data_IF_959896629623
#
_entry.id   IF_959896629623
#
_cell.length_a   1.000
_cell.length_b   1.000
_cell.length_c   1.000
_cell.angle_alpha   90.00
_cell.angle_beta   90.00
_cell.angle_gamma   90.00
#
_symmetry.space_group_name_H-M   'P 1'
#
loop_
_entity.id
_entity.type
_entity.pdbx_description
1 polymer ?
#
# COMPACT_ATOMS: atom_id res chain seq x y z
N UNK A 1 41.86 5.40 -5.86
CA UNK A 1 41.08 4.96 -6.93
C UNK A 1 39.93 4.96 -6.06
N UNK A 2 37.95 5.88 -6.96
CA UNK A 2 37.17 5.64 -6.39
C UNK A 2 36.20 4.55 -6.63
N UNK A 3 35.48 3.89 -5.83
CA UNK A 3 34.42 2.80 -6.67
C UNK A 3 33.06 3.26 -5.63
N UNK A 4 31.96 3.37 -7.13
CA UNK A 4 30.71 4.12 -7.03
C UNK A 4 30.11 2.61 -6.69
N UNK A 5 29.03 2.54 -5.92
CA UNK A 5 28.01 1.09 -5.58
C UNK A 5 26.71 2.08 -5.67
N UNK A 6 25.77 1.67 -6.54
CA UNK A 6 24.41 2.03 -6.18
C UNK A 6 23.85 0.97 -5.83
N UNK A 7 23.09 0.88 -4.92
CA UNK A 7 21.92 -0.15 -4.46
C UNK A 7 21.10 0.25 -4.43
N UNK A 8 19.87 -0.90 -5.03
CA UNK A 8 18.65 -0.37 -5.04
C UNK A 8 17.94 -0.68 -3.83
N UNK A 9 17.62 -0.13 -2.67
CA UNK A 9 17.11 -0.19 -1.17
C UNK A 9 15.42 -0.44 -1.31
N UNK A 10 14.88 0.09 -2.74
CA UNK A 10 13.07 -0.34 -2.42
C UNK A 10 12.35 0.95 -3.13
N UNK A 11 11.56 0.59 -3.13
CA UNK A 11 10.89 1.54 -3.96
C UNK A 11 9.46 2.77 -2.88
N UNK A 12 8.95 3.77 -3.89
CA UNK A 12 7.68 4.73 -2.80
C UNK A 12 6.41 3.84 -3.43
N UNK A 13 6.62 2.86 -3.45
CA UNK A 13 4.80 2.01 -3.85
C UNK A 13 4.72 1.60 -2.38
N UNK A 14 3.53 2.05 -1.86
CA UNK A 14 3.13 1.47 -0.37
C UNK A 14 2.58 -0.13 -0.93
N UNK A 15 3.22 -1.03 0.17
CA UNK A 15 2.97 -2.41 0.29
C UNK A 15 1.99 -2.59 1.76
N UNK A 16 0.85 -2.98 1.75
CA UNK A 16 0.11 -3.24 2.80
C UNK A 16 0.11 -5.01 2.62
N UNK A 17 0.33 -5.52 2.44
CA UNK A 17 -0.17 -6.81 2.33
C UNK A 17 1.36 -7.45 2.76
N UNK A 18 1.51 -8.44 3.42
CA UNK A 18 2.79 -9.09 3.60
C UNK A 18 2.96 -10.01 2.24
N UNK A 19 3.92 -10.19 1.53
CA UNK A 19 4.84 -10.76 0.55
C UNK A 19 5.35 -12.25 1.00
N UNK A 20 4.36 -13.23 1.45
CA UNK A 20 4.39 -14.21 1.82
C UNK A 20 5.19 -15.33 0.47
N UNK A 21 5.14 -14.67 -0.82
CA UNK A 21 5.56 -15.27 -1.79
C UNK A 21 7.36 -15.06 -2.17
N UNK A 22 7.23 -14.15 -2.09
CA UNK A 22 8.52 -12.89 -2.40
C UNK A 22 9.14 -13.63 -1.08
N UNK A 23 9.03 -13.38 0.13
CA UNK A 23 9.84 -14.09 1.53
C UNK A 23 10.17 -15.72 1.47
N UNK A 24 8.75 -16.63 1.06
CA UNK A 24 9.31 -17.60 0.47
C UNK A 24 10.14 -18.37 -0.37
N UNK A 25 10.45 -17.41 -1.78
CA UNK A 25 11.38 -17.47 -2.26
C UNK A 25 12.88 -16.55 -2.01
N UNK A 26 12.58 -15.82 -1.04
CA UNK A 26 14.03 -15.46 -0.22
C UNK A 26 14.72 -16.52 0.31
N UNK A 27 13.72 -17.42 1.15
CA UNK A 27 14.26 -18.34 1.95
C UNK A 27 14.45 -19.73 1.81
N UNK A 28 14.00 -20.01 0.69
CA UNK A 28 14.43 -21.23 0.22
C UNK A 28 15.51 -21.21 -0.86
N UNK A 29 15.92 -19.85 -1.68
CA UNK A 29 17.25 -19.47 -1.66
C UNK A 29 18.47 -19.72 -0.42
N UNK A 30 18.15 -18.90 0.66
CA UNK A 30 19.07 -19.08 1.63
C UNK A 30 19.38 -20.18 2.15
N UNK A 31 18.07 -21.01 2.35
CA UNK A 31 18.52 -22.62 2.42
C UNK A 31 19.19 -23.42 1.39
N UNK A 32 18.89 -23.24 0.25
CA UNK A 32 19.37 -24.15 -0.71
C UNK A 32 21.25 -23.95 -0.80
N UNK A 33 21.40 -22.20 -0.90
CA UNK A 33 22.70 -22.30 -0.82
C UNK A 33 23.46 -22.29 0.46
N UNK A 34 22.43 -22.82 1.92
CA UNK A 34 23.19 -22.65 3.18
C UNK A 34 23.08 -24.78 2.96
N UNK A 35 22.46 -25.24 2.56
CA UNK A 35 22.67 -26.72 2.18
C UNK A 35 23.95 -27.11 1.45
N UNK A 36 24.06 -25.93 0.19
CA UNK A 36 25.57 -26.20 -0.71
C UNK A 36 26.62 -25.85 0.16
N UNK A 37 26.44 -25.05 0.88
CA UNK A 37 27.87 -24.65 1.85
C UNK A 37 27.93 -25.87 3.03
N UNK A 38 26.95 -26.21 3.79
CA UNK A 38 27.08 -27.63 4.63
C UNK A 38 27.69 -28.72 3.89
N UNK A 39 27.37 -28.87 2.86
CA UNK A 39 27.94 -29.69 2.15
C UNK A 39 29.37 -30.31 1.38
N UNK A 40 30.14 -29.07 1.74
CA UNK A 40 31.81 -28.27 1.29
C UNK A 40 31.71 -27.98 0.13
N UNK A 41 30.27 -27.82 -0.49
CA UNK A 41 30.39 -26.82 -1.68
C UNK A 41 31.06 -27.89 -2.64
N UNK A 42 30.20 -28.66 -2.78
CA UNK A 42 29.90 -29.93 -3.46
C UNK A 42 29.71 -29.47 -5.17
N UNK A 43 30.77 -29.19 -5.60
CA UNK A 43 30.50 -29.04 -7.38
C UNK A 43 29.73 -29.36 -7.85
N UNK A 44 29.79 -31.18 -7.52
CA UNK A 44 29.60 -32.20 -8.07
C UNK A 44 27.70 -31.72 -8.14
N UNK A 45 27.31 -31.48 -7.18
CA UNK A 45 25.62 -31.47 -6.84
C UNK A 45 25.33 -30.36 -7.42
N UNK A 46 25.86 -29.11 -7.52
CA UNK A 46 25.60 -27.98 -7.99
C UNK A 46 25.67 -28.14 -9.68
N UNK A 47 26.53 -28.55 -10.01
CA UNK A 47 26.79 -29.20 -11.26
C UNK A 47 25.64 -30.24 -12.10
N UNK A 48 25.31 -30.90 -11.20
CA UNK A 48 23.97 -31.65 -11.80
C UNK A 48 22.76 -31.14 -11.93
N UNK A 49 22.66 -30.32 -10.61
CA UNK A 49 21.10 -29.74 -10.51
C UNK A 49 21.29 -28.13 -11.56
N UNK A 50 22.27 -27.64 -12.00
CA UNK A 50 22.36 -26.11 -12.71
C UNK A 50 21.73 -26.77 -14.00
N UNK A 51 21.40 -25.90 -14.73
CA UNK A 51 21.05 -25.82 -16.15
C UNK A 51 22.00 -25.78 -17.03
N UNK A 52 22.24 -26.67 -18.23
CA UNK A 52 23.19 -26.62 -19.26
C UNK A 52 22.40 -26.31 -20.48
N UNK A 53 23.04 -25.71 -21.45
CA UNK A 53 22.63 -25.67 -22.81
C UNK A 53 22.56 -27.11 -23.57
N UNK A 54 23.65 -27.85 -22.81
CA UNK A 54 23.68 -29.21 -24.05
C UNK A 54 23.00 -30.36 -23.22
N UNK A 55 22.02 -29.93 -22.54
CA UNK A 55 21.08 -30.80 -21.56
C UNK A 55 19.54 -30.25 -21.42
N UNK A 56 18.99 -29.22 -21.89
CA UNK A 56 18.11 -28.62 -21.42
C UNK A 56 16.89 -29.55 -21.07
N UNK A 57 16.27 -29.33 -19.78
CA UNK A 57 15.47 -29.92 -19.08
C UNK A 57 14.54 -28.84 -18.03
N UNK A 58 13.25 -28.78 -18.30
CA UNK A 58 12.53 -28.48 -17.17
C UNK A 58 13.06 -27.81 -15.71
N UNK A 59 13.58 -29.45 -15.22
CA UNK A 59 13.76 -29.54 -13.87
C UNK A 59 15.07 -28.59 -13.62
N UNK A 60 15.53 -28.64 -14.46
CA UNK A 60 17.06 -28.21 -14.02
C UNK A 60 16.91 -26.72 -14.69
N UNK A 61 15.82 -26.52 -15.69
CA UNK A 61 15.60 -24.80 -15.91
C UNK A 61 15.04 -24.35 -14.73
N UNK A 62 14.19 -24.95 -13.85
CA UNK A 62 13.99 -24.82 -12.63
C UNK A 62 14.70 -24.33 -11.25
N UNK A 63 15.29 -25.57 -11.29
CA UNK A 63 16.32 -26.07 -10.05
C UNK A 63 16.70 -24.63 -10.23
N UNK A 64 17.72 -24.20 -11.22
CA UNK A 64 18.97 -23.26 -11.54
C UNK A 64 18.73 -22.11 -10.81
N UNK A 65 17.39 -21.72 -10.53
CA UNK A 65 17.16 -20.59 -10.13
C UNK A 65 16.99 -20.37 -8.61
N UNK A 66 17.52 -21.21 -7.82
CA UNK A 66 17.61 -21.19 -6.75
C UNK A 66 19.08 -21.79 -6.46
N UNK A 67 19.88 -22.10 -7.21
CA UNK A 67 21.11 -21.94 -6.63
C UNK A 67 21.79 -20.90 -7.45
N UNK A 68 23.19 -20.79 -6.87
CA UNK A 68 24.13 -19.34 -6.88
C UNK A 68 25.31 -19.92 -6.42
N UNK A 69 26.40 -18.98 -7.67
CA UNK A 69 27.68 -19.99 -7.87
C UNK A 69 28.28 -19.11 -6.63
N UNK A 70 28.10 -18.24 -5.34
CA UNK A 70 28.56 -17.83 -4.72
C UNK A 70 27.93 -17.05 -3.70
N UNK A 71 28.18 -16.29 -2.76
CA UNK A 71 27.92 -15.61 -1.64
C UNK A 71 27.38 -14.25 -1.93
N UNK A 72 28.19 -13.31 -2.91
CA UNK A 72 27.83 -11.70 -3.42
C UNK A 72 26.70 -11.76 -4.58
N UNK A 73 26.69 -13.66 -5.17
CA UNK A 73 25.91 -13.50 -6.32
C UNK A 73 24.23 -13.45 -5.78
N UNK A 74 24.28 -14.76 -4.45
CA UNK A 74 22.72 -14.79 -3.66
C UNK A 74 22.74 -13.66 -2.81
N UNK A 75 23.32 -12.68 -2.81
CA UNK A 75 22.85 -11.29 -1.72
C UNK A 75 22.76 -10.83 -2.77
N UNK A 76 23.57 -10.09 -4.00
CA UNK A 76 22.52 -9.31 -4.74
C UNK A 76 21.20 -9.74 -5.88
N UNK A 77 20.92 -10.97 -5.70
CA UNK A 77 20.05 -11.52 -5.97
C UNK A 77 18.19 -10.96 -5.29
N UNK A 78 18.93 -11.42 -3.87
CA UNK A 78 18.40 -11.25 -2.73
C UNK A 78 17.75 -9.61 -2.66
N UNK A 79 18.87 -9.07 -2.57
CA UNK A 79 18.18 -7.61 -2.85
C UNK A 79 17.47 -6.90 -3.72
N UNK A 80 17.87 -7.23 -5.06
CA UNK A 80 17.08 -7.05 -6.24
C UNK A 80 15.47 -7.54 -5.86
N UNK A 81 15.75 -8.78 -5.56
CA UNK A 81 13.95 -9.48 -5.47
C UNK A 81 12.79 -8.99 -4.05
N UNK A 82 13.91 -8.28 -3.11
CA UNK A 82 13.42 -7.51 -1.73
C UNK A 82 12.98 -6.58 -2.60
N UNK A 83 13.57 -5.68 -3.29
CA UNK A 83 12.95 -4.01 -4.05
C UNK A 83 11.93 -4.51 -5.08
N UNK A 84 11.97 -5.91 -5.80
CA UNK A 84 10.81 -5.42 -6.79
C UNK A 84 9.69 -6.26 -6.69
N UNK A 85 10.25 -7.63 -5.48
CA UNK A 85 9.01 -8.61 -5.33
C UNK A 85 7.55 -8.22 -4.45
N UNK A 86 8.08 -7.59 -3.59
CA UNK A 86 6.74 -7.36 -2.53
C UNK A 86 5.91 -5.92 -3.20
N UNK A 87 6.74 -5.32 -3.58
CA UNK A 87 5.40 -4.46 -4.49
C UNK A 87 4.77 -4.93 -5.69
N UNK A 88 5.20 -5.75 -6.47
CA UNK A 88 4.47 -6.56 -7.40
C UNK A 88 3.93 -8.04 -7.10
N UNK A 89 3.75 -8.56 -6.10
CA UNK A 89 3.33 -9.99 -5.44
C UNK A 89 1.60 -8.87 -4.85
N UNK A 90 2.07 -7.52 -4.66
CA UNK A 90 1.22 -6.96 -3.42
C UNK A 90 -0.08 -6.93 -4.70
N UNK A 91 0.33 -6.20 -6.15
CA UNK A 91 -0.42 -5.68 -7.28
C UNK A 91 -1.11 -7.11 -8.11
N UNK A 92 0.01 -7.71 -8.02
CA UNK A 92 -0.75 -9.46 -8.46
C UNK A 92 -1.41 -10.20 -7.94
N UNK A 93 -1.06 -10.61 -6.49
CA UNK A 93 -1.79 -11.87 -5.96
C UNK A 93 -0.69 -12.85 -6.00
N UNK A 94 -0.83 -13.72 -5.11
CA UNK A 94 0.73 -14.53 -4.54
C UNK A 94 1.01 -15.52 -5.90
N UNK A 95 -0.54 -15.82 -6.36
CA UNK A 95 -0.42 -16.98 -7.33
C UNK A 95 -0.12 -16.25 -9.03
N UNK A 96 -0.28 -15.40 -9.62
CA UNK A 96 -0.01 -14.74 -10.70
C UNK A 96 1.43 -14.46 -10.59
N UNK A 97 2.24 -13.90 -9.11
CA UNK A 97 3.34 -13.46 -8.85
C UNK A 97 4.51 -14.60 -8.79
N UNK A 98 3.90 -15.70 -8.35
CA UNK A 98 5.23 -16.99 -8.42
C UNK A 98 5.15 -17.51 -10.27
N UNK A 99 4.15 -17.52 -11.00
CA UNK A 99 3.96 -17.95 -12.06
C UNK A 99 4.64 -17.02 -13.05
N UNK A 100 5.02 -15.82 -13.07
CA UNK A 100 5.35 -14.56 -13.18
C UNK A 100 7.07 -14.83 -12.96
N UNK A 101 7.52 -15.35 -11.87
CA UNK A 101 8.66 -15.27 -11.66
C UNK A 101 9.36 -16.77 -11.90
N UNK A 102 8.54 -17.69 -12.01
CA UNK A 102 8.97 -18.80 -12.38
C UNK A 102 9.13 -19.02 -14.18
N UNK A 103 7.82 -18.64 -14.39
CA UNK A 103 8.04 -18.61 -16.06
C UNK A 103 8.98 -17.52 -16.88
N UNK A 104 9.22 -16.41 -16.18
CA UNK A 104 10.34 -15.57 -16.73
C UNK A 104 11.53 -15.92 -16.60
N UNK A 105 11.92 -16.96 -15.11
CA UNK A 105 13.49 -18.24 -14.88
C UNK A 105 13.42 -18.81 -15.79
N UNK A 106 12.34 -19.60 -16.63
CA UNK A 106 12.40 -20.51 -17.20
C UNK A 106 12.96 -20.44 -18.42
N UNK A 107 11.93 -19.25 -18.71
CA UNK A 107 11.96 -18.89 -20.39
C UNK A 107 13.34 -18.18 -20.53
N UNK A 108 13.90 -17.42 -19.71
CA UNK A 108 15.55 -16.66 -19.82
C UNK A 108 16.65 -17.71 -19.93
N UNK A 109 16.27 -18.88 -19.12
CA UNK A 109 17.49 -19.65 -19.02
C UNK A 109 17.37 -20.58 -20.51
N UNK A 110 16.18 -20.69 -21.20
CA UNK A 110 15.48 -21.43 -22.75
C UNK A 110 16.36 -20.52 -23.78
N UNK A 111 16.17 -19.34 -23.07
CA UNK A 111 16.58 -18.07 -24.59
C UNK A 111 18.08 -18.29 -24.30
N UNK A 112 18.61 -18.01 -23.09
CA UNK A 112 20.36 -18.32 -22.62
C UNK A 112 20.52 -19.46 -23.81
N UNK A 113 20.54 -20.82 -23.22
CA UNK A 113 20.38 -22.35 -24.24
C UNK A 113 20.58 -21.75 -25.63
N UNK A 114 19.77 -21.16 -26.00
CA UNK A 114 19.88 -20.76 -27.56
C UNK A 114 20.24 -20.16 -27.93
N UNK A 115 21.04 -19.03 -27.72
CA UNK A 115 22.09 -17.59 -28.07
C UNK A 115 23.24 -18.72 -27.75
N UNK A 116 23.65 -19.71 -26.42
CA UNK A 116 24.58 -20.45 -26.78
C UNK A 116 25.22 -21.56 -27.73
N UNK A 117 23.97 -21.87 -27.89
CA UNK A 117 23.63 -22.80 -28.99
C UNK A 117 24.15 -22.66 -30.38
N UNK A 118 23.83 -21.22 -30.40
CA UNK A 118 23.85 -20.21 -32.18
C UNK A 118 25.23 -19.63 -32.03
N UNK A 119 25.35 -19.32 -30.87
CA UNK A 119 26.84 -18.07 -31.12
C UNK A 119 28.25 -18.09 -30.06
N UNK A 120 27.99 -19.79 -29.25
CA UNK A 120 29.07 -19.99 -27.97
C UNK A 120 29.39 -21.62 -27.81
N UNK A 121 29.04 -22.41 -29.05
CA UNK A 121 28.92 -23.92 -28.18
C UNK A 121 30.25 -24.69 -27.97
N UNK A 122 31.24 -24.14 -27.23
CA UNK A 122 32.03 -24.25 -26.37
C UNK A 122 32.00 -24.07 -25.12
N UNK A 123 30.77 -23.43 -25.03
CA UNK A 123 29.83 -22.93 -23.69
C UNK A 123 28.89 -23.84 -23.15
N UNK A 124 28.34 -24.84 -24.26
CA UNK A 124 27.58 -25.63 -24.10
C UNK A 124 26.94 -26.60 -22.62
N UNK A 125 28.09 -27.30 -22.16
CA UNK A 125 28.12 -27.34 -21.20
C UNK A 125 28.44 -26.24 -19.64
N UNK A 126 28.81 -25.50 -19.84
CA UNK A 126 28.89 -24.28 -18.65
C UNK A 126 27.49 -24.35 -17.97
N UNK A 127 27.31 -24.47 -16.57
CA UNK A 127 26.35 -24.50 -16.07
C UNK A 127 25.68 -23.08 -15.52
N UNK A 128 24.62 -22.84 -16.14
CA UNK A 128 24.11 -21.52 -15.34
C UNK A 128 23.08 -21.40 -14.50
N UNK A 129 23.16 -20.42 -13.17
CA UNK A 129 22.63 -20.96 -12.15
C UNK A 129 22.07 -19.56 -11.87
N UNK A 130 21.13 -19.11 -10.93
CA UNK A 130 20.83 -18.24 -10.44
C UNK A 130 19.35 -17.30 -10.98
N UNK A 131 18.86 -16.85 -9.86
CA UNK A 131 17.54 -16.12 -9.94
C UNK A 131 17.17 -14.60 -10.63
N UNK A 132 18.58 -14.33 -11.15
CA UNK A 132 18.79 -13.42 -12.25
C UNK A 132 17.98 -12.98 -13.16
N UNK A 133 17.88 -14.20 -14.14
CA UNK A 133 16.62 -14.12 -14.90
C UNK A 133 15.23 -13.84 -14.78
N UNK A 134 14.96 -14.78 -13.62
CA UNK A 134 13.31 -14.15 -13.05
C UNK A 134 13.55 -13.29 -12.48
N UNK A 135 14.69 -12.70 -11.65
CA UNK A 135 14.66 -11.38 -11.23
C UNK A 135 14.28 -9.63 -12.14
N UNK A 136 15.31 -10.52 -13.68
CA UNK A 136 15.24 -9.59 -14.18
C UNK A 136 13.51 -9.20 -15.46
N UNK A 137 12.87 -10.92 -15.30
CA UNK A 137 11.48 -10.71 -15.80
C UNK A 137 10.27 -10.04 -14.61
N UNK A 138 10.36 -10.18 -12.92
CA UNK A 138 10.36 -8.84 -12.50
C UNK A 138 10.48 -7.72 -12.91
N UNK A 139 11.32 -7.38 -12.96
CA UNK A 139 11.89 -5.45 -13.58
C UNK A 139 11.27 -5.40 -14.73
N UNK A 140 10.95 -6.22 -15.73
CA UNK A 140 10.02 -6.14 -17.29
C UNK A 140 8.46 -5.82 -16.88
N UNK A 141 7.86 -6.58 -15.69
CA UNK A 141 7.10 -6.71 -15.58
C UNK A 141 6.66 -5.19 -14.69
N UNK A 142 7.59 -4.77 -13.59
CA UNK A 142 7.18 -3.81 -13.13
C UNK A 142 7.47 -2.68 -13.88
N UNK A 143 8.09 -2.86 -15.07
CA UNK A 143 8.27 -1.18 -15.95
C UNK A 143 6.69 -0.96 -16.90
N UNK A 144 5.79 -2.48 -16.78
CA UNK A 144 4.46 -2.35 -17.06
C UNK A 144 3.54 -1.98 -16.08
N UNK A 145 3.39 -2.45 -14.91
CA UNK A 145 2.88 -2.76 -13.96
C UNK A 145 2.84 -1.37 -13.01
N UNK A 146 4.17 -1.04 -12.84
CA UNK A 146 4.47 0.31 -11.75
C UNK A 146 5.79 1.07 -12.49
N UNK A 147 5.29 1.87 -14.16
CA UNK A 147 6.21 2.36 -14.52
C UNK A 147 6.28 3.65 -14.16
N UNK A 148 5.16 4.42 -12.99
CA UNK A 148 5.23 5.66 -12.51
C UNK A 148 5.99 5.64 -10.90
N UNK A 149 6.45 4.08 -10.48
CA UNK A 149 7.18 4.40 -9.45
C UNK A 149 8.65 4.59 -9.39
N UNK A 150 9.02 5.29 -8.48
CA UNK A 150 10.23 5.49 -8.14
C UNK A 150 11.22 4.57 -7.25
N UNK A 151 12.40 4.35 -7.75
CA UNK A 151 13.30 3.28 -7.12
C UNK A 151 14.28 4.19 -6.32
N UNK A 152 14.13 3.79 -5.12
CA UNK A 152 15.50 4.53 -3.93
C UNK A 152 16.37 3.71 -4.20
N UNK A 153 17.45 4.74 -3.81
CA UNK A 153 19.33 3.91 -3.97
C UNK A 153 19.76 4.41 -3.02
N UNK A 154 20.91 3.80 -2.52
CA UNK A 154 22.42 4.46 -1.80
C UNK A 154 23.32 3.84 -2.47
N UNK A 155 24.01 5.58 -2.81
CA UNK A 155 25.22 5.36 -3.38
C UNK A 155 25.96 4.76 -2.15
N UNK A 156 27.49 4.18 -1.88
CA UNK A 156 28.32 3.82 -1.42
C UNK A 156 29.56 3.90 -2.15
N UNK A 157 30.40 4.96 -1.54
CA UNK A 157 31.70 5.63 -2.12
C UNK A 157 32.50 4.55 -1.33
N UNK A 158 33.40 3.69 -1.91
CA UNK A 158 34.45 3.80 -1.29
C UNK A 158 36.08 4.16 -1.50
N UNK A 159 36.72 4.94 -0.54
CA UNK A 159 37.35 5.40 -0.68
C UNK A 159 38.56 4.29 -0.45
N UNK A 160 39.91 4.27 -1.15
CA UNK A 160 40.60 3.43 -0.82
C UNK A 160 41.80 3.64 0.62
N UNK A 161 41.79 4.52 0.77
CA UNK A 161 42.72 5.47 1.57
C UNK A 161 41.92 5.93 3.42
N UNK A 162 40.52 5.80 3.12
CA UNK A 162 40.16 6.66 4.59
C UNK A 162 38.14 5.52 4.53
N UNK A 163 38.38 4.80 3.90
CA UNK A 163 37.49 3.69 4.22
C UNK A 163 35.97 4.24 3.55
N UNK A 164 35.09 4.13 4.29
CA UNK A 164 33.37 4.29 3.43
C UNK A 164 32.79 5.17 3.67
N UNK A 165 32.80 6.15 2.76
CA UNK A 165 32.37 7.80 2.84
C UNK A 165 30.39 8.07 2.89
N UNK A 166 30.18 8.55 3.89
CA UNK A 166 28.62 8.65 3.86
C UNK A 166 28.19 8.45 3.12
N UNK A 167 27.13 7.41 3.07
CA UNK A 167 26.11 6.61 2.20
C UNK A 167 25.09 8.11 1.79
N UNK A 168 24.66 8.26 0.38
CA UNK A 168 24.23 9.30 0.26
C UNK A 168 22.80 8.78 -0.30
N UNK A 169 21.99 9.01 -0.14
CA UNK A 169 19.88 8.53 -0.47
C UNK A 169 19.35 8.98 -1.64
N UNK A 170 18.90 8.98 -2.68
CA UNK A 170 18.75 9.64 -3.75
C UNK A 170 17.36 8.23 -4.74
N UNK A 171 16.39 8.80 -5.39
CA UNK A 171 15.67 8.18 -6.07
C UNK A 171 15.77 8.71 -7.23
N UNK A 172 15.63 7.90 -8.11
CA UNK A 172 15.33 7.97 -9.60
C UNK A 172 14.13 7.11 -9.90
N UNK A 173 13.00 7.58 -11.18
CA UNK A 173 11.84 7.11 -11.97
C UNK A 173 12.65 5.76 -12.05
N UNK A 174 11.30 4.40 -12.07
CA UNK A 174 11.40 3.11 -12.28
C UNK A 174 11.94 2.64 -14.06
N UNK A 175 11.63 3.76 -14.51
CA UNK A 175 12.31 3.50 -16.01
C UNK A 175 13.41 3.97 -16.07
N UNK A 176 13.79 5.00 -15.63
CA UNK A 176 15.53 5.48 -15.74
C UNK A 176 16.24 4.46 -14.95
N UNK A 177 15.66 3.89 -13.81
CA UNK A 177 16.51 3.21 -13.20
C UNK A 177 16.94 1.64 -13.65
N UNK A 178 15.41 1.35 -14.13
CA UNK A 178 15.85 -0.48 -14.92
C UNK A 178 17.01 -0.07 -16.16
N UNK A 179 15.94 1.52 -16.80
CA UNK A 179 16.49 1.08 -18.14
C UNK A 179 17.98 1.36 -17.96
N UNK A 180 18.84 2.07 -16.98
CA UNK A 180 20.19 2.05 -16.93
C UNK A 180 20.69 0.97 -16.72
N UNK A 181 20.48 0.43 -16.02
CA UNK A 181 20.68 -1.36 -15.52
C UNK A 181 20.48 -2.18 -16.78
N UNK A 182 19.57 -2.33 -17.31
CA UNK A 182 19.62 -3.15 -18.57
C UNK A 182 20.39 -2.35 -19.43
N UNK A 183 20.84 -1.39 -19.75
CA UNK A 183 22.13 -1.12 -20.56
C UNK A 183 23.02 -0.80 -20.18
N UNK A 184 23.67 -1.03 -18.63
CA UNK A 184 25.25 -1.26 -18.43
C UNK A 184 24.86 -2.91 -18.71
N UNK A 185 23.96 -3.78 -18.34
CA UNK A 185 23.81 -5.25 -18.94
C UNK A 185 24.42 -5.36 -20.37
N UNK A 186 23.70 -4.48 -21.08
CA UNK A 186 23.90 -4.75 -22.65
C UNK A 186 25.27 -4.79 -23.28
N UNK A 187 26.11 -3.35 -22.03
CA UNK A 187 27.38 -2.94 -22.36
C UNK A 187 28.26 -4.00 -22.23
N UNK A 188 27.90 -4.64 -20.92
CA UNK A 188 28.70 -5.40 -20.40
C UNK A 188 29.19 -6.81 -21.52
N UNK A 189 27.44 -7.32 -22.03
CA UNK A 189 27.34 -7.76 -23.56
C UNK A 189 28.12 -7.68 -24.38
N UNK A 190 28.13 -7.33 -25.02
CA UNK A 190 29.15 -6.36 -26.01
C UNK A 190 30.82 -6.06 -25.66
N UNK A 191 31.05 -5.48 -24.62
CA UNK A 191 32.47 -5.52 -24.02
C UNK A 191 33.80 -6.51 -24.10
N UNK A 192 32.74 -7.73 -23.93
CA UNK A 192 33.65 -8.84 -23.91
C UNK A 192 34.32 -8.82 -22.64
N UNK A 193 33.83 -8.32 -22.04
CA UNK A 193 34.03 -8.77 -20.88
C UNK A 193 34.09 -10.38 -20.19
N UNK A 194 34.53 -11.17 -20.29
CA UNK A 194 34.41 -12.48 -19.52
C UNK A 194 33.77 -12.62 -17.95
N UNK A 195 32.80 -12.69 -18.47
CA UNK A 195 32.35 -12.57 -17.05
C UNK A 195 31.17 -13.97 -16.71
N UNK A 196 31.39 -14.87 -15.57
CA UNK A 196 30.24 -15.62 -15.57
C UNK A 196 28.73 -15.43 -15.31
N UNK A 197 28.63 -14.29 -15.77
CA UNK A 197 27.31 -13.84 -16.44
C UNK A 197 26.62 -14.10 -17.49
N UNK A 198 24.96 -14.44 -17.15
CA UNK A 198 24.36 -15.20 -18.52
C UNK A 198 23.60 -13.41 -18.77
N UNK A 199 24.03 -13.10 -19.24
CA UNK A 199 23.22 -11.48 -20.20
C UNK A 199 22.41 -11.46 -21.03
N UNK A 200 22.41 -13.31 -21.57
CA UNK A 200 21.10 -13.01 -22.50
C UNK A 200 19.90 -13.29 -21.77
N UNK A 201 20.04 -14.18 -20.85
CA UNK A 201 19.60 -14.22 -19.65
C UNK A 201 18.26 -13.53 -19.22
N UNK A 202 19.57 -12.64 -18.37
CA UNK A 202 19.21 -10.76 -17.96
C UNK A 202 17.56 -10.16 -19.01
N UNK A 203 18.47 -10.06 -20.18
CA UNK A 203 17.39 -9.33 -21.48
C UNK A 203 16.38 -10.10 -21.75
N UNK A 204 16.66 -10.93 -21.85
CA UNK A 204 15.57 -11.72 -22.06
C UNK A 204 14.08 -12.32 -21.52
N UNK A 205 14.93 -12.63 -20.16
CA UNK A 205 14.41 -12.30 -18.98
C UNK A 205 13.21 -11.20 -18.72
N UNK A 206 14.03 -9.68 -18.64
CA UNK A 206 13.13 -8.78 -19.19
C UNK A 206 12.02 -8.54 -19.94
N UNK A 207 12.53 -8.77 -21.19
CA UNK A 207 11.41 -9.03 -22.34
C UNK A 207 10.33 -9.59 -22.25
N UNK A 208 10.30 -10.93 -21.17
CA UNK A 208 9.66 -11.53 -21.43
C UNK A 208 8.88 -11.40 -20.22
N UNK A 209 9.49 -10.63 -18.90
CA UNK A 209 8.30 -9.71 -17.99
C UNK A 209 7.21 -8.57 -18.41
N UNK A 210 7.98 -7.90 -19.61
CA UNK A 210 7.13 -6.59 -20.28
C UNK A 210 5.79 -7.70 -20.92
N UNK A 211 6.43 -8.72 -21.98
CA UNK A 211 5.32 -9.43 -22.53
C UNK A 211 4.01 -10.01 -21.68
N UNK A 212 4.71 -10.65 -20.56
CA UNK A 212 3.90 -10.91 -19.32
C UNK A 212 2.93 -10.17 -19.26
N UNK A 213 3.21 -8.69 -18.84
CA UNK A 213 2.70 -7.76 -18.28
C UNK A 213 1.48 -7.23 -19.08
N UNK A 214 1.65 -7.26 -20.20
CA UNK A 214 0.99 -6.73 -21.66
C UNK A 214 -0.38 -7.57 -21.74
N UNK A 215 0.27 -9.10 -21.45
CA UNK A 215 -0.90 -10.04 -22.10
C UNK A 215 -1.75 -10.31 -21.15
N UNK A 216 -1.36 -9.80 -19.57
CA UNK A 216 -1.97 -10.00 -18.85
C UNK A 216 -2.39 -8.32 -18.19
N UNK A 217 -2.61 -7.73 -18.99
CA UNK A 217 -4.12 -6.82 -18.79
C UNK A 217 -3.54 -5.84 -17.85
N UNK A 218 -2.13 -5.72 -17.39
CA UNK A 218 -1.85 -5.21 -16.43
C UNK A 218 -1.20 -3.40 -16.70
N UNK A 219 -1.24 -3.08 -17.74
CA UNK A 219 -1.08 -1.67 -18.55
C UNK A 219 -2.28 -0.33 -18.05
N UNK A 220 -4.06 -1.26 -18.28
CA UNK A 220 -4.76 -0.24 -17.95
C UNK A 220 -4.30 0.06 -16.38
N UNK A 221 -4.66 -0.69 -15.88
CA UNK A 221 -4.90 -0.58 -14.09
C UNK A 221 -3.09 -0.05 -13.26
N UNK A 222 -1.99 -0.02 -14.06
CA UNK A 222 -1.36 1.27 -13.98
C UNK A 222 -1.46 2.22 -14.46
N UNK A 223 -2.05 2.64 -15.17
CA UNK A 223 -2.49 3.78 -15.99
C UNK A 223 -3.24 4.61 -14.95
N UNK A 224 -4.15 4.05 -13.97
CA UNK A 224 -4.83 4.53 -13.50
C UNK A 224 -4.38 4.74 -11.68
N UNK A 225 -3.74 3.64 -11.31
CA UNK A 225 -2.57 4.27 -10.46
C UNK A 225 -2.09 5.00 -9.99
N UNK A 226 -1.22 5.53 -11.26
CA UNK A 226 -0.80 6.16 -11.72
C UNK A 226 -1.09 7.87 -11.77
N UNK A 227 -2.41 7.70 -11.52
CA UNK A 227 -3.30 9.47 -10.92
C UNK A 227 -2.99 9.54 -9.31
N UNK A 228 -3.23 8.09 -8.40
CA UNK A 228 -3.22 8.06 -7.26
C UNK A 228 -1.99 8.71 -6.80
N UNK A 229 -0.71 7.90 -7.36
CA UNK A 229 0.98 7.96 -7.47
C UNK A 229 0.77 9.69 -7.83
N UNK A 230 0.90 10.40 -8.87
CA UNK A 230 0.88 11.78 -8.95
C UNK A 230 0.13 12.70 -8.12
N UNK A 231 -1.40 12.27 -7.82
CA UNK A 231 -1.88 13.31 -7.16
C UNK A 231 -1.29 13.22 -5.82
N UNK A 232 -0.84 12.16 -5.13
CA UNK A 232 -0.25 12.58 -3.65
C UNK A 232 1.31 13.00 -3.81
N UNK A 233 2.12 12.84 -4.77
CA UNK A 233 3.35 13.60 -5.44
C UNK A 233 3.20 15.06 -5.59
N UNK A 234 2.20 15.48 -5.95
CA UNK A 234 1.70 16.96 -6.52
C UNK A 234 0.87 17.36 -5.34
N UNK A 235 0.19 16.80 -4.28
CA UNK A 235 -0.11 17.17 -2.76
C UNK A 235 0.96 17.44 -1.86
N UNK A 236 2.09 16.93 -1.56
CA UNK A 236 3.34 17.00 -0.93
C UNK A 236 4.28 18.07 -1.40
N UNK A 237 4.03 18.57 -2.62
CA UNK A 237 4.82 19.69 -3.02
C UNK A 237 3.44 20.89 -2.87
N UNK A 238 2.74 20.87 -2.50
CA UNK A 238 1.86 22.34 -2.35
C UNK A 238 1.22 22.17 -3.67
N UNK A 239 1.11 21.68 -4.70
CA UNK A 239 0.61 21.87 -5.86
C UNK A 239 -0.61 21.21 -5.77
N UNK A 240 -1.28 21.85 -4.91
CA UNK A 240 -2.57 21.58 -4.69
C UNK A 240 -3.63 21.25 -5.75
N UNK A 241 -4.10 22.28 -7.16
CA UNK A 241 -4.64 22.02 -8.26
C UNK A 241 -4.65 21.02 -8.75
N UNK A 242 -3.47 20.81 -9.22
CA UNK A 242 -2.41 19.89 -10.01
C UNK A 242 -2.78 18.36 -9.45
N UNK A 243 -2.86 18.40 -7.77
CA UNK A 243 -3.18 17.36 -6.96
C UNK A 243 -4.40 16.68 -7.22
N UNK A 244 -5.10 17.72 -7.41
CA UNK A 244 -7.15 17.51 -7.00
C UNK A 244 -7.35 16.87 -8.87
N UNK A 245 -6.40 17.65 -9.57
CA UNK A 245 -6.98 17.12 -10.99
C UNK A 245 -6.55 15.49 -11.06
N UNK A 246 -5.53 15.43 -10.58
CA UNK A 246 -5.11 13.62 -11.08
C UNK A 246 -6.09 12.71 -10.22
N UNK A 247 -6.49 13.40 -9.01
CA UNK A 247 -7.26 12.51 -7.98
C UNK A 247 -8.58 12.57 -8.95
N UNK A 248 -9.62 13.70 -9.53
CA UNK A 248 -10.71 13.50 -10.23
C UNK A 248 -10.67 12.38 -11.03
N UNK A 249 -9.46 12.28 -11.83
CA UNK A 249 -8.91 11.64 -13.05
C UNK A 249 -9.30 10.80 -12.78
N UNK A 250 -8.80 9.81 -11.46
CA UNK A 250 -8.98 9.21 -10.72
C UNK A 250 -10.17 8.23 -10.44
N UNK A 251 -10.92 8.97 -10.26
CA UNK A 251 -12.63 9.13 -9.66
C UNK A 251 -12.88 8.67 -10.95
N UNK A 252 -13.12 9.57 -12.15
CA UNK A 252 -13.86 9.68 -13.36
C UNK A 252 -13.96 7.74 -13.81
N UNK A 253 -13.10 7.23 -13.04
CA UNK A 253 -12.61 5.72 -13.33
C UNK A 253 -13.35 4.62 -12.47
N UNK A 254 -12.74 5.08 -10.70
CA UNK A 254 -13.49 4.49 -9.60
C UNK A 254 -14.11 5.46 -8.92
N UNK A 255 -14.76 6.02 -9.43
CA UNK A 255 -15.82 6.77 -8.35
C UNK A 255 -16.76 6.65 -7.05
N UNK A 256 -16.19 5.19 -6.75
CA UNK A 256 -16.86 4.78 -5.25
C UNK A 256 -15.62 4.49 -4.81
N UNK A 257 -14.44 4.71 -4.71
CA UNK A 257 -13.13 4.48 -4.42
C UNK A 257 -12.96 5.47 -2.90
N UNK A 258 -13.23 5.15 -1.73
CA UNK A 258 -13.36 6.11 -0.38
C UNK A 258 -12.12 6.76 -0.06
N UNK A 259 -11.05 6.56 -0.14
CA UNK A 259 -9.81 7.03 -0.24
C UNK A 259 -9.25 8.21 -0.90
N UNK A 260 -9.70 7.89 -2.25
CA UNK A 260 -9.80 9.02 -3.11
C UNK A 260 -10.35 10.06 -2.86
N UNK A 261 -11.75 9.77 -3.26
CA UNK A 261 -12.58 10.65 -2.44
C UNK A 261 -12.20 11.54 -0.91
N UNK A 262 -11.82 11.00 0.01
CA UNK A 262 -11.51 12.06 1.05
C UNK A 262 -10.03 12.85 0.87
N UNK A 263 -9.46 12.23 0.10
CA UNK A 263 -7.70 12.95 -0.69
C UNK A 263 -8.96 14.02 -1.27
N UNK A 264 -9.48 14.05 -2.42
CA UNK A 264 -10.46 14.76 -3.24
C UNK A 264 -11.01 16.04 -2.43
N UNK A 265 -11.64 15.39 -1.25
CA UNK A 265 -12.25 16.54 -0.01
C UNK A 265 -11.44 17.76 0.60
N UNK A 266 -10.26 16.94 0.91
CA UNK A 266 -9.43 17.34 1.80
C UNK A 266 -8.25 18.77 0.86
N UNK A 267 -8.54 18.55 -0.36
CA UNK A 267 -7.71 19.25 -1.53
C UNK A 267 -8.62 20.29 -1.97
N UNK A 268 -9.77 20.06 -1.96
CA UNK A 268 -11.12 21.36 -1.87
C UNK A 268 -11.13 21.89 -0.93
N UNK A 269 -10.84 21.46 -0.24
CA UNK A 269 -10.95 22.44 1.05
C UNK A 269 -9.76 23.51 1.04
N UNK A 270 -8.64 22.77 0.72
CA UNK A 270 -7.05 23.84 0.55
C UNK A 270 -7.74 24.76 -0.47
N UNK A 271 -8.55 24.20 -1.82
CA UNK A 271 -8.26 25.12 -2.53
C UNK A 271 -9.38 26.23 -2.68
N UNK A 272 -10.28 26.22 -0.99
CA UNK A 272 -11.51 26.98 -1.39
C UNK A 272 -12.29 26.42 -1.63
N UNK A 273 -12.82 24.85 -2.64
CA UNK A 273 -14.36 24.55 -2.21
C UNK A 273 -14.84 24.20 -1.50
N UNK A 274 -15.34 24.68 -0.30
CA UNK A 274 -15.94 24.02 0.87
C UNK A 274 -17.09 22.91 0.61
N UNK A 275 -18.11 24.13 -0.64
CA UNK A 275 -19.26 23.23 -0.68
C UNK A 275 -18.71 21.75 -1.52
N UNK A 276 -18.30 21.63 -2.33
CA UNK A 276 -17.81 20.31 -2.97
C UNK A 276 -17.01 19.32 -2.08
N UNK A 277 -16.22 20.08 -1.21
CA UNK A 277 -15.49 19.88 -0.26
C UNK A 277 -16.39 18.70 0.66
N UNK A 278 -17.57 19.48 0.70
CA UNK A 278 -18.69 18.41 2.22
C UNK A 278 -19.05 17.63 1.69
N UNK A 279 -19.61 17.60 0.08
CA UNK A 279 -20.08 16.39 -0.57
C UNK A 279 -19.12 15.40 -0.73
N UNK A 280 -17.94 15.33 -0.95
CA UNK A 280 -17.14 14.59 -1.20
C UNK A 280 -16.34 13.79 -0.23
N UNK A 281 -16.56 14.44 1.20
CA UNK A 281 -16.76 13.88 2.62
C UNK A 281 -17.86 13.12 2.42
N UNK A 282 -18.54 13.35 2.56
CA UNK A 282 -20.13 12.66 2.85
C UNK A 282 -20.29 11.36 1.66
N UNK A 283 -19.57 11.55 0.74
CA UNK A 283 -19.23 10.34 -0.23
C UNK A 283 -18.72 9.39 -0.03
N UNK A 284 -17.18 9.55 0.30
CA UNK A 284 -16.43 8.93 1.15
C UNK A 284 -16.79 8.28 2.44
N UNK A 285 -17.44 8.94 3.43
CA UNK A 285 -17.88 8.18 4.61
C UNK A 285 -19.24 7.14 4.13
N UNK A 286 -19.78 7.52 3.34
CA UNK A 286 -21.06 6.71 3.01
C UNK A 286 -20.18 5.68 2.27
N UNK A 287 -19.20 5.18 1.20
CA UNK A 287 -18.17 4.65 0.86
C UNK A 287 -17.73 3.41 1.92
N UNK A 288 -17.13 3.97 2.75
CA UNK A 288 -16.64 3.24 3.80
C UNK A 288 -17.49 2.39 4.55
N UNK A 289 -18.51 3.41 4.94
CA UNK A 289 -20.06 2.31 5.66
C UNK A 289 -20.03 1.20 4.86
N UNK A 290 -20.45 1.41 3.44
CA UNK A 290 -20.78 0.07 2.82
C UNK A 290 -19.94 -0.95 3.04
N UNK A 291 -18.86 -0.44 2.48
CA UNK A 291 -17.52 -1.40 3.11
C UNK A 291 -17.53 -2.02 3.81
N UNK A 292 -18.23 -1.67 5.29
CA UNK A 292 -18.11 -2.38 6.49
C UNK A 292 -16.83 -1.60 7.34
N UNK A 293 -15.96 -0.63 6.40
CA UNK A 293 -14.84 0.12 7.39
C UNK A 293 -15.49 1.23 8.33
N UNK A 294 -16.17 0.49 9.37
CA UNK A 294 -16.66 1.18 10.10
C UNK A 294 -15.80 2.61 10.70
N UNK A 295 -14.27 1.96 11.23
CA UNK A 295 -13.52 3.32 11.93
C UNK A 295 -13.13 3.94 10.70
N UNK A 296 -12.63 3.38 9.52
CA UNK A 296 -12.41 4.66 8.91
C UNK A 296 -13.53 5.72 8.72
N UNK A 297 -14.89 5.20 8.41
CA UNK A 297 -15.56 6.08 8.01
C UNK A 297 -16.30 6.86 8.87
N UNK A 298 -15.44 6.75 10.52
CA UNK A 298 -15.75 7.39 11.82
C UNK A 298 -14.45 8.19 11.68
N UNK A 299 -13.50 8.07 11.65
CA UNK A 299 -12.46 8.73 11.66
C UNK A 299 -12.35 10.16 10.53
N UNK A 300 -12.80 10.08 9.28
CA UNK A 300 -13.30 10.52 8.34
C UNK A 300 -14.30 11.91 9.18
N UNK A 301 -15.25 11.01 9.43
CA UNK A 301 -16.88 12.03 10.12
C UNK A 301 -16.07 12.79 10.50
N UNK A 302 -14.98 12.59 11.64
CA UNK A 302 -14.57 13.99 12.70
C UNK A 302 -13.26 14.48 11.88
N UNK A 303 -12.84 14.36 11.12
CA UNK A 303 -11.97 14.91 10.22
C UNK A 303 -12.86 15.99 9.09
N UNK A 304 -13.82 15.56 9.09
CA UNK A 304 -14.79 16.33 7.81
C UNK A 304 -15.12 17.75 9.32
N UNK A 305 -15.92 17.08 10.21
CA UNK A 305 -16.55 18.16 11.13
C UNK A 305 -15.45 19.33 11.85
N UNK A 306 -14.19 18.90 11.95
CA UNK A 306 -12.72 19.83 12.33
C UNK A 306 -12.90 20.84 11.36
N UNK A 307 -12.75 20.38 10.22
CA UNK A 307 -12.37 20.91 8.90
C UNK A 307 -13.65 21.69 8.28
N UNK A 308 -14.56 21.51 8.33
CA UNK A 308 -16.32 21.94 7.77
C UNK A 308 -17.13 22.55 8.72
N UNK A 309 -16.66 22.78 9.93
CA UNK A 309 -17.38 23.16 11.21
C UNK A 309 -18.00 22.04 11.68
N UNK A 310 -18.87 22.17 13.25
CA UNK A 310 -19.32 21.14 13.78
C UNK A 310 -20.91 20.85 13.57
N UNK A 311 -21.81 21.65 12.72
CA UNK A 311 -22.69 21.73 12.22
C UNK A 311 -23.26 21.28 10.67
N UNK A 312 -22.01 20.29 10.55
CA UNK A 312 -21.92 19.49 9.40
C UNK A 312 -22.84 18.09 9.32
N UNK A 313 -23.55 17.81 9.03
CA UNK A 313 -24.57 16.31 9.22
C UNK A 313 -24.73 15.60 8.04
N UNK A 314 -24.28 14.31 8.06
CA UNK A 314 -24.37 13.31 7.21
C UNK A 314 -26.03 12.88 6.67
N UNK A 315 -26.40 11.94 5.58
CA UNK A 315 -28.35 12.00 5.08
C UNK A 315 -28.23 11.09 6.90
N UNK A 316 -29.32 11.02 7.18
CA UNK A 316 -29.83 10.27 8.04
C UNK A 316 -29.42 9.17 8.70
N UNK A 317 -29.55 7.84 7.80
CA UNK A 317 -29.01 6.56 8.22
C UNK A 317 -27.38 6.00 8.24
N UNK A 318 -26.83 7.45 7.43
CA UNK A 318 -25.11 7.06 7.51
C UNK A 318 -24.69 7.75 8.75
N UNK A 319 -25.11 8.94 9.50
CA UNK A 319 -25.30 9.62 10.58
C UNK A 319 -24.99 8.71 11.90
N UNK A 320 -26.82 8.13 11.89
CA UNK A 320 -27.05 7.15 12.79
C UNK A 320 -25.87 6.07 12.87
N UNK A 321 -25.38 5.18 11.92
CA UNK A 321 -24.47 4.14 11.41
C UNK A 321 -22.87 5.01 12.10
N UNK A 322 -22.70 6.02 11.89
CA UNK A 322 -21.27 6.70 12.45
C UNK A 322 -21.62 6.78 14.16
N UNK A 323 -22.64 7.09 14.30
CA UNK A 323 -22.91 7.81 15.83
C UNK A 323 -22.90 5.99 16.47
N UNK A 324 -23.14 5.44 16.57
CA UNK A 324 -23.38 3.83 16.85
C UNK A 324 -21.67 3.28 16.81
N UNK A 325 -20.94 3.59 15.51
CA UNK A 325 -20.10 3.00 15.40
C UNK A 325 -18.81 3.32 15.80
N UNK A 326 -18.77 5.12 16.46
CA UNK A 326 -18.39 5.92 17.26
C UNK A 326 -18.51 5.34 18.86
N UNK A 327 -19.48 4.45 19.32
CA UNK A 327 -19.97 4.14 20.70
C UNK A 327 -19.54 2.58 20.81
N UNK A 328 -19.63 1.71 19.50
CA UNK A 328 -18.81 0.32 19.64
C UNK A 328 -17.04 0.86 19.58
N UNK A 329 -16.52 1.40 18.76
CA UNK A 329 -14.91 2.03 18.97
C UNK A 329 -14.72 2.64 20.19
N UNK A 330 -15.41 2.84 21.06
CA UNK A 330 -14.91 3.09 22.67
C UNK A 330 -15.01 4.35 22.42
N UNK A 331 -15.65 5.78 22.04
CA UNK A 331 -15.56 6.85 22.02
C UNK A 331 -16.76 7.79 21.78
N UNK A 332 -17.13 7.71 23.10
CA UNK A 332 -18.34 8.38 23.72
C UNK A 332 -18.86 9.40 23.94
N UNK A 333 -17.57 10.31 23.61
CA UNK A 333 -17.68 11.52 23.82
C UNK A 333 -18.14 12.05 21.95
N UNK A 334 -17.78 11.29 21.29
CA UNK A 334 -17.71 11.81 19.61
C UNK A 334 -19.04 11.69 19.59
N UNK A 335 -19.43 10.33 19.50
CA UNK A 335 -20.63 9.35 19.74
C UNK A 335 -22.03 10.26 20.63
N UNK A 336 -22.15 10.92 21.41
CA UNK A 336 -22.74 11.87 21.97
C UNK A 336 -22.81 12.92 21.13
N UNK A 337 -21.68 13.82 20.64
CA UNK A 337 -22.40 14.93 19.84
C UNK A 337 -22.33 14.37 17.96
N UNK A 338 -22.31 13.07 17.61
CA UNK A 338 -22.98 12.70 16.79
C UNK A 338 -24.38 12.35 17.05
N UNK A 339 -24.92 11.94 17.99
CA UNK A 339 -26.11 11.67 18.29
C UNK A 339 -26.92 12.95 18.36
N UNK A 340 -26.45 13.97 19.16
CA UNK A 340 -26.87 15.64 18.94
C UNK A 340 -26.93 15.93 18.14
N UNK A 341 -26.27 16.09 17.36
CA UNK A 341 -25.69 17.26 15.52
C UNK A 341 -27.43 16.04 14.59
N UNK A 342 -27.69 14.62 14.61
CA UNK A 342 -28.53 14.16 14.42
C UNK A 342 -29.84 14.62 14.88
N UNK A 343 -30.12 14.83 16.26
CA UNK A 343 -31.23 14.55 16.95
C UNK A 343 -31.89 16.33 17.06
N UNK A 344 -31.02 17.38 16.70
CA UNK A 344 -30.86 18.87 16.23
C UNK A 344 -31.56 18.87 14.20
N UNK A 345 -30.89 18.02 13.81
CA UNK A 345 -30.64 18.10 12.20
C UNK A 345 -32.76 17.42 11.67
N UNK A 346 -33.08 16.52 12.88
CA UNK A 346 -34.07 15.86 12.35
C UNK A 346 -34.92 15.90 13.61
N UNK A 347 -35.27 16.68 13.97
CA UNK A 347 -35.94 17.21 15.23
C UNK A 347 -37.43 16.87 15.56
N UNK A 348 -38.26 16.88 13.90
CA UNK A 348 -39.58 16.32 13.79
C UNK A 348 -39.42 14.98 13.22
N UNK A 349 -38.47 14.41 13.70
CA UNK A 349 -38.82 12.39 13.65
C UNK A 349 -38.55 11.81 14.74
N UNK A 350 -39.07 10.84 15.03
CA UNK A 350 -39.23 10.27 16.31
C UNK A 350 -37.36 9.45 16.92
N UNK A 351 -36.60 9.21 15.52
CA UNK A 351 -35.62 9.10 15.95
C UNK A 351 -34.43 10.10 15.98
N UNK A 352 -34.86 11.11 15.79
CA UNK A 352 -34.39 12.46 16.42
C UNK A 352 -34.14 12.16 17.76
N UNK A 353 -35.40 12.30 18.14
CA UNK A 353 -35.96 12.74 19.43
C UNK A 353 -34.90 11.40 20.13
N UNK A 354 -34.93 10.08 20.08
CA UNK A 354 -34.23 8.94 20.32
C UNK A 354 -32.44 9.21 20.51
N UNK A 355 -32.31 9.83 19.47
CA UNK A 355 -30.67 10.16 19.32
C UNK A 355 -30.37 10.96 19.98
N UNK A 356 -31.00 12.48 20.51
CA UNK A 356 -31.08 13.39 21.73
C UNK A 356 -30.99 12.82 23.44
N UNK A 357 -32.20 11.77 23.02
CA UNK A 357 -32.57 11.20 24.38
C UNK A 357 -30.54 10.41 24.72
N UNK A 358 -30.24 9.41 23.57
CA UNK A 358 -28.77 8.47 23.48
C UNK A 358 -27.90 9.15 24.07
N UNK A 359 -27.43 10.65 23.41
CA UNK A 359 -26.52 11.78 23.73
C UNK A 359 -26.72 11.94 25.03
N UNK A 360 -28.13 12.38 25.48
CA UNK A 360 -28.19 12.52 26.77
C UNK A 360 -27.95 11.36 28.09
N UNK A 361 -28.15 10.74 27.71
CA UNK A 361 -27.87 9.43 28.11
C UNK A 361 -25.78 8.95 28.48
N UNK A 362 -25.33 8.65 27.31
CA UNK A 362 -24.05 9.05 27.47
C UNK A 362 -23.47 9.85 27.92
N UNK A 363 -23.36 11.16 27.96
CA UNK A 363 -23.01 12.15 28.68
C UNK A 363 -23.16 11.89 30.45
N UNK A 364 -24.59 11.95 30.59
CA UNK A 364 -25.33 11.31 32.03
C UNK A 364 -23.91 9.95 32.71
N UNK A 365 -24.26 9.20 31.94
CA UNK A 365 -23.89 7.57 32.52
C UNK A 365 -22.52 6.97 31.99
N UNK A 366 -22.15 7.72 31.21
CA UNK A 366 -20.41 7.18 30.71
C UNK A 366 -19.81 8.31 30.58
N UNK A 367 -20.14 9.31 30.08
CA UNK A 367 -19.15 10.67 30.44
C UNK A 367 -18.75 11.30 31.90
N UNK A 368 -19.98 10.53 32.83
CA UNK A 368 -20.38 11.46 33.93
C UNK A 368 -20.43 13.18 34.03
N UNK A 369 -21.29 13.33 32.94
CA UNK A 369 -21.60 15.28 32.90
C UNK A 369 -22.57 15.14 33.00
N UNK A 370 -23.14 15.05 34.15
CA UNK A 370 -24.79 15.59 34.59
C UNK A 370 -25.15 17.29 34.02
N UNK A 371 -24.39 18.02 34.09
CA UNK A 371 -24.98 19.58 33.78
C UNK A 371 -24.92 19.55 32.49
N UNK A 372 -23.94 18.87 31.47
CA UNK A 372 -24.47 18.44 29.75
C UNK A 372 -25.82 17.95 29.52
N UNK A 373 -25.57 16.56 30.28
CA UNK A 373 -26.73 15.84 30.43
C UNK A 373 -28.15 16.64 30.61
N UNK A 374 -28.35 17.38 31.84
CA UNK A 374 -29.58 18.20 32.12
C UNK A 374 -30.08 19.35 30.81
N UNK A 375 -28.86 19.62 30.53
CA UNK A 375 -29.21 21.01 29.41
C UNK A 375 -30.06 20.22 28.31
N UNK A 376 -29.49 18.92 28.03
CA UNK A 376 -30.16 18.09 26.39
C UNK A 376 -31.15 17.56 26.63
N UNK A 377 -31.11 17.23 27.81
CA UNK A 377 -33.29 17.04 28.50
C UNK A 377 -33.96 18.01 28.49
N UNK A 378 -33.42 18.95 29.12
CA UNK A 378 -34.26 20.41 29.05
C UNK A 378 -34.60 20.81 27.80
N UNK A 379 -33.78 20.39 26.45
CA UNK A 379 -34.10 21.05 25.33
C UNK A 379 -34.98 20.20 24.63
N UNK A 380 -34.92 18.34 25.34
CA UNK A 380 -35.98 17.40 24.55
C UNK A 380 -37.44 17.94 25.16
N UNK A 381 -37.62 17.85 26.55
CA UNK A 381 -38.57 18.68 27.40
C UNK A 381 -39.72 19.72 26.68
N UNK A 382 -38.71 20.59 25.76
CA UNK A 382 -39.63 21.85 24.93
C UNK A 382 -40.43 20.99 23.79
N UNK A 383 -39.46 19.71 23.36
CA UNK A 383 -40.25 19.30 22.15
C UNK A 383 -41.72 18.45 22.45
N UNK A 384 -42.69 18.65 21.24
CA UNK A 384 -43.93 17.35 21.51
C UNK A 384 -43.04 16.07 21.80
N UNK A 385 -43.37 14.87 22.99
CA UNK A 385 -42.91 13.78 23.25
C UNK A 385 -44.22 13.27 23.11
N UNK A 386 -44.25 11.76 22.64
CA UNK A 386 -45.43 11.03 22.98
C UNK A 386 -44.66 10.31 24.99
N UNK A 387 -46.15 10.27 25.01
CA UNK A 387 -46.31 10.02 26.68
C UNK A 387 -45.45 9.25 27.61
N UNK A 388 -44.98 7.60 26.83
CA UNK A 388 -43.75 7.31 27.52
C UNK A 388 -42.34 7.93 27.01
N UNK A 389 -42.12 8.42 26.31
CA UNK A 389 -40.78 9.03 25.81
C UNK A 389 -41.14 10.57 26.63
N UNK A 390 -42.19 11.32 26.83
CA UNK A 390 -41.80 12.51 28.09
C UNK A 390 -41.99 11.44 29.95
N UNK A 391 -42.36 10.63 30.08
CA UNK A 391 -42.12 10.38 30.85
C UNK A 391 -40.63 9.79 31.62
N UNK A 392 -39.83 9.49 30.65
CA UNK A 392 -38.28 9.39 30.55
C UNK A 392 -37.71 10.10 30.78
N UNK A 393 -37.89 11.13 29.64
CA UNK A 393 -37.06 12.41 29.74
C UNK A 393 -36.72 13.03 31.03
N UNK A 394 -38.70 13.40 31.35
CA UNK A 394 -39.05 13.79 32.81
C UNK A 394 -38.27 13.32 34.26
N UNK A 395 -38.13 12.01 34.30
CA UNK A 395 -37.36 10.90 35.11
C UNK A 395 -35.73 11.46 35.33
N UNK A 396 -35.44 11.56 33.68
CA UNK A 396 -33.77 11.25 33.71
C UNK A 396 -33.21 13.18 33.72
N UNK A 397 -34.22 13.75 33.71
CA UNK A 397 -34.02 15.23 33.38
C UNK A 397 -33.62 15.50 35.46
N UNK A 398 -34.96 15.03 36.33
CA UNK A 398 -34.77 14.99 37.48
C UNK A 398 -33.65 14.29 38.33
N UNK A 399 -33.02 12.87 38.01
CA UNK A 399 -32.06 12.82 38.36
C UNK A 399 -30.64 13.37 37.96
N UNK A 400 -31.10 14.13 36.85
CA UNK A 400 -29.72 15.08 36.72
C UNK A 400 -29.28 16.07 37.29
N UNK A 401 -30.58 16.88 37.30
CA UNK A 401 -30.42 18.14 38.32
C UNK A 401 -30.00 17.49 39.98
N UNK A 402 -30.46 16.40 40.54
CA UNK A 402 -29.98 15.83 41.39
C UNK A 402 -28.58 15.29 41.71
N UNK A 403 -27.76 14.93 40.28
CA UNK A 403 -26.45 14.96 40.55
C UNK A 403 -25.75 16.03 40.71
N UNK A 404 -26.18 17.04 39.53
CA UNK A 404 -25.69 18.75 39.67
C UNK A 404 -25.62 19.54 41.32
N UNK A 405 -26.82 19.26 41.87
CA UNK A 405 -26.43 19.73 43.20
C UNK A 405 -25.78 19.19 44.18
N UNK A 406 -25.53 17.35 43.79
CA UNK A 406 -24.67 16.90 44.85
C UNK A 406 -23.03 17.18 44.57
N UNK A 407 -22.87 17.89 43.24
CA UNK A 407 -22.18 18.15 42.60
C UNK A 407 -21.77 19.57 43.53
N UNK A 408 -22.28 20.47 43.57
CA UNK A 408 -22.38 21.63 44.14
C UNK A 408 -22.07 21.65 45.61
N UNK A 409 -22.89 20.81 46.44
CA UNK A 409 -22.51 20.59 47.59
C UNK A 409 -21.84 20.09 48.23
N UNK A 410 -20.85 19.31 47.06
CA UNK A 410 -19.52 18.66 47.52
C UNK A 410 -18.37 19.53 47.34
N UNK A 411 -18.58 20.68 46.08
CA UNK A 411 -17.50 21.43 46.29
C UNK A 411 -17.79 22.56 46.91
N UNK A 412 -18.28 22.69 47.70
CA UNK A 412 -18.64 23.44 49.17
C UNK A 412 -17.80 23.05 50.43
#
# INVERSE_FOLDING_TARGET
MYYFYWLPVGTDVRVRTTPWVTLSIVLTNLFVHGVFLASRGDAGTLYALAFKAAQPTVATALASLFLHAGFLHLVGNLVFLSVFGPPLEARLGPARFLIAYLACGWLSNLAQAAAILAWWPELVSVPIVGASGAISGLMGLFLVRLYFARLRFVSVTLLYFQGIAKPAAFSLPSIVGIGLWLALTLAYQFAGVASETAYIAHLSGALFGVVFGLVMGLAPEARLERHLAMGSRYAERGEWFAALGEYESYLAKAPADPEALAQAARLQRVTHQEGQSAVRFREAIRQYLRQGDTRSACDLYEEMRRLLGGEVVLPSGDQLRVARGLEELGRPSEASRAYEAYGKRYADRHLGTLAMLKSADIQRRVLNNPGRARYIYEELARRPLSGDVEAIVRDRLAASERAVERLHRGAA
#
